data_IF_722711569633
#
_entry.id   IF_722711569633
#
_cell.length_a   1.000
_cell.length_b   1.000
_cell.length_c   1.000
_cell.angle_alpha   90.00
_cell.angle_beta   90.00
_cell.angle_gamma   90.00
#
_symmetry.space_group_name_H-M   'P 1'
#
loop_
_entity.id
_entity.type
_entity.pdbx_description
1 polymer ?
#
# COMPACT_ATOMS: atom_id res chain seq x y z
N UNK A 1 18.79 27.43 -6.88
CA UNK A 1 18.43 25.88 -6.74
C UNK A 1 19.01 25.39 -7.84
N UNK A 2 19.64 23.90 -7.66
CA UNK A 2 20.36 23.62 -8.33
C UNK A 2 19.38 22.35 -9.33
N UNK A 3 20.03 21.76 -10.25
CA UNK A 3 19.28 20.38 -10.84
C UNK A 3 20.17 19.46 -10.94
N UNK A 4 21.64 19.28 -9.91
CA UNK A 4 21.73 18.12 -9.12
C UNK A 4 21.37 17.48 -7.99
N UNK A 5 20.46 16.70 -8.40
CA UNK A 5 19.72 15.80 -6.92
C UNK A 5 20.97 15.21 -6.11
N UNK A 6 21.87 15.40 -6.23
CA UNK A 6 22.63 15.30 -5.02
C UNK A 6 22.88 16.24 -4.35
N UNK A 7 22.31 17.58 -4.12
CA UNK A 7 22.88 18.75 -3.91
C UNK A 7 21.56 19.16 -3.32
N UNK A 8 21.45 19.73 -1.98
CA UNK A 8 20.56 20.83 -1.74
C UNK A 8 21.02 21.73 -2.21
N UNK A 9 19.85 23.31 -2.30
CA UNK A 9 18.50 23.03 -2.36
C UNK A 9 18.47 22.41 -3.94
N UNK A 10 17.32 21.39 -4.49
CA UNK A 10 17.31 20.69 -5.33
C UNK A 10 15.55 20.89 -5.79
N UNK A 11 15.32 21.30 -7.24
CA UNK A 11 13.93 21.27 -7.64
C UNK A 11 13.63 20.09 -8.33
N UNK A 12 12.66 18.76 -8.06
CA UNK A 12 11.78 18.25 -9.37
C UNK A 12 11.29 18.36 -10.01
N UNK A 13 10.48 19.53 -9.87
CA UNK A 13 9.27 19.99 -10.86
C UNK A 13 10.05 21.84 -10.48
N UNK A 14 10.75 22.54 -12.10
CA UNK A 14 10.50 23.77 -11.89
C UNK A 14 9.62 24.68 -11.58
N UNK A 15 9.97 25.83 -10.74
CA UNK A 15 8.98 26.06 -10.59
C UNK A 15 7.39 25.91 -9.49
N UNK A 16 7.73 24.75 -9.27
CA UNK A 16 6.77 24.29 -8.27
C UNK A 16 7.35 23.97 -6.48
N UNK A 17 6.98 24.94 -5.73
CA UNK A 17 7.78 25.16 -4.53
C UNK A 17 7.36 23.42 -3.76
N UNK A 18 6.43 23.21 -4.09
CA UNK A 18 5.95 22.01 -2.98
C UNK A 18 6.92 20.63 -3.28
N UNK A 19 7.84 20.91 -4.27
CA UNK A 19 8.56 19.80 -4.88
C UNK A 19 10.40 20.29 -4.86
N UNK A 20 10.52 21.71 -4.19
CA UNK A 20 11.55 21.78 -3.39
C UNK A 20 12.19 21.34 -2.07
N UNK A 21 13.81 20.72 -2.74
CA UNK A 21 14.28 19.92 -1.64
C UNK A 21 15.48 20.36 -0.85
N UNK A 22 15.47 20.54 0.43
CA UNK A 22 15.11 19.48 1.21
C UNK A 22 13.75 19.53 1.75
N UNK A 23 12.93 20.71 1.20
CA UNK A 23 11.75 21.27 2.51
C UNK A 23 10.46 20.04 1.68
N UNK A 24 10.70 19.60 0.60
CA UNK A 24 9.67 18.26 0.26
C UNK A 24 9.61 16.98 0.67
N UNK A 25 11.39 16.97 1.72
CA UNK A 25 11.03 15.69 2.69
C UNK A 25 10.20 16.11 3.49
N UNK A 26 10.13 17.22 4.59
CA UNK A 26 9.65 17.44 5.65
C UNK A 26 7.94 17.66 5.50
N UNK A 27 7.80 18.29 7.00
CA UNK A 27 6.25 18.37 6.74
C UNK A 27 6.09 19.49 6.13
N UNK A 28 4.36 19.56 6.02
CA UNK A 28 3.78 20.61 4.81
C UNK A 28 2.96 21.19 5.72
N UNK A 29 3.18 22.17 6.61
CA UNK A 29 2.40 22.47 7.77
C UNK A 29 0.72 22.75 7.03
N UNK A 30 0.61 23.12 6.10
CA UNK A 30 -0.54 23.89 5.27
C UNK A 30 -1.85 22.70 4.55
N UNK A 31 -0.93 21.17 5.24
CA UNK A 31 -1.50 20.02 4.68
C UNK A 31 -2.47 19.61 5.53
N UNK A 32 -3.20 18.96 5.72
CA UNK A 32 -4.10 17.91 6.81
C UNK A 32 -3.90 16.88 6.71
N UNK A 33 -2.64 16.23 5.50
CA UNK A 33 -2.68 15.11 5.50
C UNK A 33 -1.36 14.74 4.63
N UNK A 34 -0.04 14.23 5.53
CA UNK A 34 0.91 13.92 5.06
C UNK A 34 1.79 12.60 5.43
N UNK A 35 1.75 11.59 4.29
CA UNK A 35 2.51 10.38 4.65
C UNK A 35 3.76 10.35 4.17
N UNK A 36 4.59 9.96 5.00
CA UNK A 36 5.93 9.25 4.81
C UNK A 36 5.84 7.30 4.84
N UNK A 37 6.53 7.03 3.72
CA UNK A 37 6.21 5.70 3.54
C UNK A 37 7.91 4.99 3.10
N UNK A 38 8.22 4.19 3.42
CA UNK A 38 9.43 3.30 3.19
C UNK A 38 9.19 1.68 3.29
N UNK A 39 9.50 0.96 2.14
CA UNK A 39 9.24 -0.76 2.13
C UNK A 39 10.37 -0.72 1.13
N UNK A 40 10.63 -2.14 1.66
CA UNK A 40 11.93 -2.48 0.92
C UNK A 40 12.40 -4.17 1.07
N UNK A 41 12.76 -4.86 0.44
CA UNK A 41 13.88 -6.23 0.97
C UNK A 41 14.81 -6.07 1.60
N UNK A 42 15.27 -6.96 2.61
CA UNK A 42 16.49 -7.03 3.41
C UNK A 42 16.90 -8.82 3.45
N UNK A 43 18.09 -8.55 2.61
CA UNK A 43 18.49 -10.25 2.87
C UNK A 43 19.79 -9.95 4.11
N UNK A 44 19.69 -11.19 5.21
CA UNK A 44 20.38 -10.91 6.10
C UNK A 44 21.85 -12.05 5.93
N UNK A 45 22.73 -10.97 6.83
CA UNK A 45 24.41 -11.44 6.23
C UNK A 45 24.66 -12.05 5.79
N UNK A 46 24.31 -13.36 7.05
CA UNK A 46 25.21 -14.86 7.73
C UNK A 46 24.47 -15.72 7.01
N UNK A 47 22.92 -16.00 6.57
CA UNK A 47 22.53 -17.14 5.80
C UNK A 47 21.37 -16.31 4.61
N UNK A 48 21.07 -17.35 3.85
CA UNK A 48 20.45 -16.81 2.60
C UNK A 48 18.62 -16.65 3.09
N UNK A 49 18.69 -16.24 3.75
CA UNK A 49 17.18 -15.65 4.70
C UNK A 49 17.25 -14.45 3.64
N UNK A 50 16.06 -14.04 3.60
CA UNK A 50 15.48 -12.87 3.54
C UNK A 50 14.15 -12.42 3.86
N UNK A 51 14.09 -10.83 4.27
CA UNK A 51 12.95 -10.74 5.39
C UNK A 51 12.40 -9.24 3.80
N UNK A 52 11.12 -8.61 4.63
CA UNK A 52 11.13 -7.49 3.90
C UNK A 52 10.32 -6.31 4.90
N UNK A 53 10.26 -5.57 4.89
CA UNK A 53 9.30 -4.70 5.72
C UNK A 53 8.75 -3.43 5.27
N UNK A 54 7.82 -2.37 5.68
CA UNK A 54 6.87 -1.21 5.40
C UNK A 54 7.26 -0.88 6.47
N UNK A 55 7.38 0.78 6.72
CA UNK A 55 6.74 1.44 7.38
C UNK A 55 6.39 2.87 7.06
N UNK A 56 4.71 3.37 7.71
CA UNK A 56 4.08 4.26 7.37
C UNK A 56 4.17 5.15 8.90
N UNK A 57 4.77 6.57 8.12
CA UNK A 57 4.30 7.23 9.44
C UNK A 57 3.31 8.54 8.72
N UNK A 58 2.34 8.92 9.55
CA UNK A 58 1.28 10.02 8.75
C UNK A 58 0.76 10.56 9.96
N UNK A 59 0.54 11.86 9.13
CA UNK A 59 0.07 13.07 10.20
C UNK A 59 -1.83 13.13 9.19
N UNK A 60 -2.45 13.07 10.15
CA UNK A 60 -3.66 13.39 9.78
C UNK A 60 -4.39 14.56 10.91
N UNK A 61 -4.70 15.50 10.52
CA UNK A 61 -5.25 16.77 10.97
C UNK A 61 -6.67 17.46 10.64
N UNK A 62 -7.75 16.51 10.03
CA UNK A 62 -9.14 16.98 9.77
C UNK A 62 -9.54 18.62 10.38
N UNK A 63 -9.59 19.32 10.01
CA UNK A 63 -9.45 20.86 10.16
C UNK A 63 -8.80 21.49 10.95
N UNK A 64 -7.56 20.70 11.36
CA UNK A 64 -6.42 21.52 11.90
C UNK A 64 -6.95 21.23 13.34
N UNK A 65 -7.93 20.66 13.86
CA UNK A 65 -8.14 20.30 15.38
C UNK A 65 -8.34 19.25 15.77
N UNK A 66 -9.00 17.93 15.23
CA UNK A 66 -8.50 16.69 14.89
C UNK A 66 -6.87 16.75 15.26
N UNK A 67 -6.73 15.57 15.53
CA UNK A 67 -5.49 14.97 15.78
C UNK A 67 -5.66 13.68 15.40
N UNK A 68 -5.29 12.94 14.52
CA UNK A 68 -5.18 11.46 13.82
C UNK A 68 -4.15 10.47 13.68
N UNK A 69 -3.08 11.33 14.23
CA UNK A 69 -1.91 11.17 13.39
C UNK A 69 -1.44 9.65 13.67
N UNK A 70 -0.71 8.50 12.88
CA UNK A 70 -0.59 7.18 13.12
C UNK A 70 0.39 6.95 12.46
N UNK A 71 1.36 5.46 13.37
CA UNK A 71 2.75 4.93 12.87
C UNK A 71 2.39 3.63 12.49
N UNK A 72 2.66 3.17 11.59
CA UNK A 72 2.67 1.77 10.90
C UNK A 72 4.59 0.92 10.82
N UNK A 73 4.80 -0.15 11.49
CA UNK A 73 5.67 -0.91 11.13
C UNK A 73 4.79 -2.60 10.61
N UNK A 74 5.60 -3.40 9.33
CA UNK A 74 5.14 -4.37 9.27
C UNK A 74 6.91 -5.15 9.10
N UNK A 75 7.01 -6.25 9.49
CA UNK A 75 8.27 -7.14 9.20
C UNK A 75 7.37 -8.23 8.63
N UNK A 76 8.14 -9.00 7.51
CA UNK A 76 7.75 -10.07 6.82
C UNK A 76 9.20 -11.46 6.28
N UNK A 77 9.16 -12.60 6.93
CA UNK A 77 10.27 -13.74 6.33
C UNK A 77 10.02 -13.84 5.23
N UNK A 78 10.06 -13.56 4.75
CA UNK A 78 10.60 -13.83 2.76
C UNK A 78 10.53 -15.38 3.33
N UNK A 79 10.98 -16.54 3.78
CA UNK A 79 11.39 -17.91 3.48
C UNK A 79 9.95 -18.74 4.46
N UNK A 80 9.50 -18.08 5.36
CA UNK A 80 8.65 -18.80 6.06
C UNK A 80 7.29 -18.27 5.93
N UNK A 81 7.02 -17.42 5.17
CA UNK A 81 5.75 -16.32 5.39
C UNK A 81 5.40 -15.83 6.31
N UNK A 82 5.78 -16.19 7.56
CA UNK A 82 5.30 -15.25 8.56
C UNK A 82 5.51 -13.85 8.30
N UNK A 83 4.40 -13.16 8.97
CA UNK A 83 4.37 -11.48 9.22
C UNK A 83 3.50 -11.08 10.97
N UNK A 84 4.97 -10.21 10.98
CA UNK A 84 4.22 -9.08 12.21
C UNK A 84 3.50 -7.72 11.97
N UNK A 85 2.49 -7.44 12.36
CA UNK A 85 2.56 -5.52 12.19
C UNK A 85 1.82 -5.21 13.28
N UNK A 86 2.00 -4.10 13.44
CA UNK A 86 2.25 -3.09 14.35
C UNK A 86 1.55 -1.70 13.83
N UNK A 87 0.41 -0.99 14.11
CA UNK A 87 -0.03 0.09 14.42
C UNK A 87 -0.43 1.03 15.73
N UNK A 88 -0.01 1.91 15.43
CA UNK A 88 -0.21 2.36 16.77
C UNK A 88 -1.20 4.58 16.13
N UNK A 89 -1.90 4.71 17.29
CA UNK A 89 -2.85 5.77 16.80
C UNK A 89 -2.64 6.91 18.34
N UNK A 90 -2.32 8.46 17.46
CA UNK A 90 -2.02 9.59 18.39
C UNK A 90 -4.08 10.10 18.04
N UNK A 91 -5.12 9.86 18.52
CA UNK A 91 -6.30 9.86 18.33
C UNK A 91 -7.36 9.90 19.69
N UNK A 92 -8.27 11.04 19.57
CA UNK A 92 -9.40 11.10 20.33
C UNK A 92 -10.18 9.72 20.61
N UNK A 93 -10.47 9.37 22.03
CA UNK A 93 -10.44 10.40 23.23
C UNK A 93 -9.18 10.89 24.14
N UNK A 94 -7.91 9.59 23.41
CA UNK A 94 -6.94 9.43 24.19
C UNK A 94 -6.01 10.27 24.23
N UNK A 95 -6.02 11.38 23.33
CA UNK A 95 -4.62 11.81 23.12
C UNK A 95 -5.61 14.06 23.37
N UNK A 96 -7.04 13.88 24.43
CA UNK A 96 -7.43 15.02 24.58
C UNK A 96 -7.44 14.79 26.45
N UNK A 97 -6.88 13.70 27.24
CA UNK A 97 -7.31 13.50 28.42
C UNK A 97 -5.87 14.86 28.33
N UNK A 98 -5.94 15.13 29.90
CA UNK A 98 -5.18 16.21 31.04
C UNK A 98 -3.83 15.99 30.31
N UNK A 99 -2.70 16.46 30.02
CA UNK A 99 -1.65 15.96 29.89
C UNK A 99 -0.94 15.34 28.78
N UNK A 100 -1.74 14.99 28.37
CA UNK A 100 -1.65 14.14 26.79
C UNK A 100 -0.70 14.91 26.10
N UNK A 101 0.40 14.22 25.36
CA UNK A 101 1.31 14.73 24.87
C UNK A 101 0.97 14.19 23.78
N UNK A 102 1.63 15.06 22.38
CA UNK A 102 1.49 14.54 21.05
C UNK A 102 1.85 13.50 20.67
N UNK A 103 2.25 12.55 20.09
CA UNK A 103 2.69 11.52 19.59
C UNK A 103 3.87 11.58 18.58
N UNK A 104 3.37 12.36 17.70
CA UNK A 104 3.86 12.72 16.10
C UNK A 104 5.23 13.99 16.13
N UNK A 105 6.17 14.19 15.84
CA UNK A 105 6.77 15.34 16.35
C UNK A 105 7.58 15.62 14.47
N UNK A 106 7.50 16.28 14.24
CA UNK A 106 8.02 16.91 12.19
C UNK A 106 8.44 18.25 12.71
N UNK A 107 9.60 18.32 11.87
CA UNK A 107 10.14 19.24 11.15
C UNK A 107 9.63 19.98 9.72
N UNK A 108 9.53 21.07 9.75
CA UNK A 108 9.57 21.55 8.00
C UNK A 108 10.98 21.63 7.64
N UNK A 109 10.59 21.61 6.76
CA UNK A 109 12.25 22.32 5.88
C UNK A 109 13.27 21.28 5.75
N UNK A 110 12.87 20.13 5.82
CA UNK A 110 13.83 18.71 5.47
C UNK A 110 13.02 17.68 6.76
N UNK A 111 13.49 16.16 6.53
CA UNK A 111 12.60 15.37 7.45
C UNK A 111 13.54 14.95 8.61
N UNK A 112 12.65 14.89 9.38
CA UNK A 112 13.31 14.54 10.69
C UNK A 112 11.67 14.66 11.31
N UNK A 113 11.46 12.93 11.76
CA UNK A 113 10.23 12.59 11.59
C UNK A 113 10.64 12.15 13.42
N UNK A 114 10.10 11.78 14.21
CA UNK A 114 9.30 11.04 15.67
C UNK A 114 8.19 10.59 15.47
N UNK A 115 8.04 9.13 16.31
CA UNK A 115 6.79 9.16 16.60
C UNK A 115 6.74 8.60 17.88
N UNK A 116 6.41 8.79 19.22
CA UNK A 116 6.40 8.00 20.60
C UNK A 116 5.30 7.19 20.95
N UNK A 117 5.61 5.65 20.54
CA UNK A 117 4.30 5.31 20.75
C UNK A 117 4.82 4.43 22.26
N UNK A 118 3.79 3.14 21.92
CA UNK A 118 3.71 1.90 23.42
C UNK A 118 5.12 1.06 23.41
N UNK A 119 5.64 1.37 22.43
CA UNK A 119 6.73 0.13 21.88
C UNK A 119 8.06 1.04 22.49
N UNK A 120 7.94 2.29 22.15
CA UNK A 120 9.28 3.28 22.20
C UNK A 120 9.01 3.87 20.85
N UNK A 121 10.36 4.95 20.55
CA UNK A 121 10.29 6.01 19.61
C UNK A 121 10.63 5.58 18.32
N UNK A 122 10.32 5.38 17.64
CA UNK A 122 10.28 5.35 16.09
C UNK A 122 10.49 6.32 14.88
N UNK A 123 11.98 6.99 14.12
CA UNK A 123 12.17 7.86 13.89
C UNK A 123 12.74 8.00 12.03
N UNK A 124 12.55 9.01 11.44
CA UNK A 124 13.00 8.46 10.03
C UNK A 124 14.07 10.07 10.00
N UNK A 125 15.14 10.48 10.22
CA UNK A 125 16.09 11.71 10.28
C UNK A 125 16.84 11.62 8.93
N UNK A 126 17.18 12.95 8.85
CA UNK A 126 17.69 13.33 7.51
C UNK A 126 19.13 13.34 8.39
N UNK A 127 20.35 12.44 7.34
CA UNK A 127 21.48 12.17 8.33
C UNK A 127 22.70 14.06 7.81
N UNK A 128 23.62 13.91 8.97
CA UNK A 128 24.52 15.20 8.54
C UNK A 128 25.84 15.04 8.50
N UNK A 129 26.52 15.63 7.69
CA UNK A 129 27.94 15.79 7.81
C UNK A 129 28.46 16.19 9.09
N UNK A 130 29.96 16.15 9.06
CA UNK A 130 31.05 16.33 10.14
C UNK A 130 31.14 17.90 10.75
N UNK A 131 30.60 19.23 9.62
CA UNK A 131 30.25 20.23 9.80
C UNK A 131 28.81 20.18 10.40
N UNK A 132 27.49 19.46 10.46
CA UNK A 132 26.61 19.78 10.44
C UNK A 132 25.45 20.39 9.62
N UNK A 133 25.85 20.09 8.25
CA UNK A 133 25.05 20.14 6.72
C UNK A 133 24.54 18.99 6.51
N UNK A 134 23.12 19.27 6.00
CA UNK A 134 21.83 17.87 5.02
C UNK A 134 23.08 17.28 4.52
N UNK A 135 23.30 15.93 4.59
CA UNK A 135 23.13 15.45 3.74
C UNK A 135 22.10 14.98 2.74
N UNK A 136 22.25 15.29 1.40
CA UNK A 136 21.37 14.86 0.48
C UNK A 136 20.97 13.60 0.57
N UNK A 137 18.86 13.36 1.16
CA UNK A 137 18.65 12.04 0.75
C UNK A 137 19.39 10.80 1.43
N UNK A 138 20.36 11.33 2.27
CA UNK A 138 20.96 10.46 3.31
C UNK A 138 20.11 9.89 4.65
N UNK A 139 19.45 9.27 5.28
CA UNK A 139 18.79 8.93 6.43
C UNK A 139 19.30 7.94 7.22
N UNK A 140 19.11 8.13 8.51
CA UNK A 140 18.83 7.09 9.21
C UNK A 140 17.43 6.90 9.48
N UNK A 141 16.96 5.50 9.86
CA UNK A 141 15.18 4.60 9.94
C UNK A 141 16.01 3.74 11.61
N UNK A 142 15.19 3.89 12.88
CA UNK A 142 14.93 3.36 13.67
C UNK A 142 13.45 3.26 13.87
N UNK A 143 12.85 1.78 13.54
CA UNK A 143 11.48 1.38 13.71
C UNK A 143 11.45 0.28 15.17
N UNK A 144 10.13 0.68 15.88
CA UNK A 144 9.49 0.16 16.42
C UNK A 144 8.52 -0.15 17.16
N UNK A 145 7.77 -1.59 17.23
CA UNK A 145 6.78 -2.52 17.19
C UNK A 145 6.64 -3.25 17.97
N UNK A 146 5.48 -4.04 18.34
CA UNK A 146 5.13 -5.15 18.87
C UNK A 146 4.39 -6.00 17.67
N UNK A 147 4.25 -7.18 17.35
CA UNK A 147 3.46 -7.69 16.52
C UNK A 147 2.52 -8.56 17.36
N UNK A 148 1.29 -9.07 16.17
CA UNK A 148 -0.27 -9.65 16.55
C UNK A 148 0.56 -10.87 17.82
N UNK A 149 1.08 -11.25 18.07
CA UNK A 149 1.67 -12.16 18.97
C UNK A 149 2.34 -11.94 20.29
N UNK A 150 2.56 -10.88 20.65
CA UNK A 150 3.54 -10.05 21.54
C UNK A 150 4.69 -10.21 21.18
N UNK A 151 5.20 -10.45 20.32
CA UNK A 151 7.38 -10.26 19.74
C UNK A 151 7.35 -8.68 19.38
N UNK A 152 8.54 -8.86 20.49
CA UNK A 152 8.95 -7.32 19.94
C UNK A 152 9.74 -7.33 18.48
N UNK A 153 9.25 -5.99 17.70
CA UNK A 153 9.83 -5.96 16.24
C UNK A 153 11.02 -4.49 16.51
N UNK A 154 11.85 -4.68 15.84
CA UNK A 154 12.86 -3.33 15.75
C UNK A 154 13.66 -3.38 14.20
N UNK A 155 13.77 -2.17 13.82
CA UNK A 155 14.78 -2.56 12.50
C UNK A 155 15.37 -1.35 12.77
N UNK A 156 16.59 -0.91 12.50
CA UNK A 156 17.49 0.03 12.44
C UNK A 156 17.77 0.52 11.37
N UNK A 157 18.24 1.34 10.14
CA UNK A 157 18.88 1.08 8.80
C UNK A 157 19.50 2.49 9.01
N UNK A 158 20.63 1.89 8.09
CA UNK A 158 21.05 3.48 7.40
C UNK A 158 20.48 3.10 5.68
N UNK A 159 19.73 4.24 5.14
CA UNK A 159 19.53 4.39 4.08
C UNK A 159 19.92 5.15 3.35
N UNK A 160 20.12 5.07 1.81
CA UNK A 160 20.62 5.89 0.94
C UNK A 160 19.99 5.87 -0.38
N UNK A 161 19.01 6.35 -0.90
CA UNK A 161 18.50 6.26 -2.39
C UNK A 161 19.80 6.80 -3.57
N UNK A 162 19.82 5.77 -4.24
CA UNK A 162 20.74 5.83 -5.41
C UNK A 162 20.39 6.89 -7.10
N UNK A 163 19.33 6.61 -6.45
CA UNK A 163 18.20 7.46 -7.64
C UNK A 163 17.75 8.94 -7.09
N UNK A 164 16.90 9.54 -8.37
CA UNK A 164 16.49 10.80 -8.20
C UNK A 164 15.30 10.99 -7.57
N UNK A 165 15.02 11.89 -6.91
CA UNK A 165 13.19 12.21 -6.83
C UNK A 165 12.77 11.87 -8.03
N UNK A 166 11.81 11.22 -8.12
CA UNK A 166 10.54 11.11 -9.47
C UNK A 166 9.21 11.73 -9.12
N UNK A 167 8.85 12.76 -9.84
CA UNK A 167 7.24 13.14 -9.49
C UNK A 167 6.41 11.84 -9.95
N UNK A 168 5.26 11.73 -9.16
CA UNK A 168 4.23 10.78 -9.85
C UNK A 168 3.69 11.23 -11.00
N UNK A 169 3.60 10.07 -11.86
CA UNK A 169 2.85 10.33 -13.27
C UNK A 169 3.84 11.46 -14.16
N UNK A 170 5.64 11.04 -13.19
CA UNK A 170 6.22 11.87 -14.59
C UNK A 170 6.12 13.22 -15.12
N UNK A 171 6.49 13.40 -16.04
CA UNK A 171 6.27 14.71 -16.52
C UNK A 171 4.92 15.07 -17.01
N UNK A 172 4.05 14.03 -17.22
CA UNK A 172 2.12 14.11 -17.64
C UNK A 172 1.17 15.06 -16.36
N UNK A 173 2.15 14.01 -15.17
CA UNK A 173 0.99 14.95 -13.51
C UNK A 173 2.21 15.92 -13.02
N UNK A 174 3.71 15.87 -13.29
CA UNK A 174 4.74 16.59 -12.56
C UNK A 174 4.02 16.33 -11.45
N UNK A 175 3.98 15.13 -10.33
CA UNK A 175 3.58 14.98 -9.12
C UNK A 175 2.58 14.89 -8.39
N UNK A 176 1.97 16.32 -9.56
CA UNK A 176 0.33 16.80 -8.62
C UNK A 176 -0.73 16.26 -9.39
N UNK A 177 -1.57 15.50 -8.66
CA UNK A 177 -2.49 14.30 -8.98
C UNK A 177 -3.75 14.49 -8.04
N UNK A 178 -4.75 13.77 -8.97
CA UNK A 178 -6.25 14.19 -8.03
C UNK A 178 -6.18 12.37 -7.49
N UNK A 179 -6.11 12.86 -6.26
CA UNK A 179 -6.23 11.49 -5.00
C UNK A 179 -7.09 11.44 -4.19
N UNK A 180 -8.02 10.49 -4.02
CA UNK A 180 -8.92 10.51 -3.33
C UNK A 180 -10.12 11.48 -3.43
N UNK A 181 -10.30 12.14 -4.85
CA UNK A 181 -11.41 12.79 -4.89
C UNK A 181 -10.51 14.85 -4.95
N UNK A 182 -9.27 14.57 -4.24
CA UNK A 182 -8.66 15.70 -4.35
C UNK A 182 -8.02 16.06 -5.03
N UNK A 183 -7.45 17.52 -6.35
CA UNK A 183 -7.07 17.83 -6.92
C UNK A 183 -6.08 18.16 -6.98
N UNK A 184 -5.44 18.89 -5.47
CA UNK A 184 -4.13 19.23 -5.02
C UNK A 184 -3.22 18.31 -4.39
N UNK A 185 -3.65 17.04 -4.57
CA UNK A 185 -2.34 16.08 -3.93
C UNK A 185 -1.43 15.79 -4.74
N UNK A 186 -0.31 16.03 -3.79
CA UNK A 186 0.95 15.94 -4.21
C UNK A 186 1.77 14.89 -4.29
N UNK A 187 2.71 14.31 -4.67
CA UNK A 187 3.91 12.91 -4.56
C UNK A 187 4.77 12.77 -5.19
N UNK A 188 5.87 12.28 -4.76
CA UNK A 188 6.81 11.87 -5.62
C UNK A 188 7.43 10.55 -4.95
N UNK A 189 8.26 9.63 -5.87
CA UNK A 189 8.89 8.82 -5.30
C UNK A 189 10.67 8.91 -5.50
N UNK A 190 10.96 7.98 -4.49
CA UNK A 190 12.75 7.57 -4.33
C UNK A 190 13.19 6.20 -4.63
N UNK A 191 13.73 5.91 -5.37
CA UNK A 191 14.17 4.15 -5.67
C UNK A 191 14.98 3.69 -5.85
N UNK A 192 16.00 2.60 -5.91
CA UNK A 192 17.38 2.29 -5.87
C UNK A 192 17.63 2.52 -4.62
N UNK A 193 17.26 1.93 -3.31
CA UNK A 193 17.24 1.95 -2.34
C UNK A 193 18.52 1.55 -1.30
N UNK A 194 19.67 1.88 -1.07
CA UNK A 194 20.50 1.11 -0.27
C UNK A 194 20.36 1.33 1.06
N UNK A 195 20.04 0.13 1.45
CA UNK A 195 19.82 0.01 2.98
C UNK A 195 20.58 -0.92 3.88
N UNK A 196 20.94 -1.01 5.24
CA UNK A 196 21.97 -1.65 5.62
C UNK A 196 22.09 -1.11 7.37
N UNK A 197 21.80 -2.29 7.84
CA UNK A 197 21.44 -2.09 9.35
C UNK A 197 21.36 -3.32 10.19
N UNK A 198 20.52 -3.62 10.73
CA UNK A 198 19.69 -4.32 12.22
C UNK A 198 18.18 -4.76 12.21
N UNK A 199 18.09 -6.42 12.10
CA UNK A 199 16.66 -6.62 12.35
C UNK A 199 16.64 -6.91 13.34
N UNK A 200 15.47 -6.81 14.38
CA UNK A 200 15.15 -7.59 15.60
C UNK A 200 13.58 -8.28 15.64
N UNK A 201 13.15 -9.03 15.46
CA UNK A 201 11.71 -9.96 15.38
C UNK A 201 12.04 -10.93 17.06
N UNK A 202 11.48 -11.09 17.68
CA UNK A 202 11.39 -12.02 19.24
C UNK A 202 12.69 -11.99 19.17
N UNK A 203 12.81 -13.29 19.10
CA UNK A 203 14.30 -14.06 19.02
C UNK A 203 15.70 -13.81 17.79
N UNK A 204 14.87 -13.85 16.83
CA UNK A 204 15.86 -13.42 15.58
C UNK A 204 16.35 -12.00 15.37
N UNK A 205 17.77 -12.20 15.46
CA UNK A 205 18.85 -10.58 15.06
C UNK A 205 19.55 -11.18 13.73
N UNK A 206 19.13 -10.07 12.96
CA UNK A 206 20.00 -10.37 11.64
C UNK A 206 20.63 -9.10 11.17
N UNK A 207 22.02 -9.00 11.36
CA UNK A 207 22.49 -7.73 10.19
C UNK A 207 21.90 -7.66 8.91
N UNK A 208 21.70 -7.25 8.21
CA UNK A 208 20.50 -6.95 7.10
C UNK A 208 21.04 -6.25 6.38
N UNK A 209 21.13 -5.96 4.74
CA UNK A 209 21.46 -5.27 3.74
C UNK A 209 20.06 -5.16 3.06
N UNK A 210 19.99 -4.30 1.90
CA UNK A 210 19.10 -4.61 0.74
C UNK A 210 19.83 -2.80 -0.08
N UNK A 211 18.99 -3.84 -1.65
CA UNK A 211 18.55 -2.42 -2.48
C UNK A 211 17.56 -2.41 -3.54
N UNK A 212 16.77 -3.14 -3.10
CA UNK A 212 15.16 -3.28 -3.55
C UNK A 212 14.47 -2.92 -2.56
N UNK A 213 14.29 -1.13 -2.71
CA UNK A 213 13.20 -0.37 -2.02
C UNK A 213 12.61 0.67 -2.32
N UNK A 214 11.26 1.39 -1.72
CA UNK A 214 10.63 2.44 -2.57
C UNK A 214 10.70 3.36 -1.23
N UNK A 215 10.67 4.63 -1.22
CA UNK A 215 10.20 5.92 -0.89
C UNK A 215 8.84 5.92 -1.48
N UNK A 216 7.75 6.37 -1.03
CA UNK A 216 6.59 7.82 -1.33
C UNK A 216 6.57 7.95 -0.54
N UNK A 217 6.25 9.72 -0.72
CA UNK A 217 5.90 10.48 -0.14
C UNK A 217 4.79 11.42 -0.70
N UNK A 218 3.52 11.16 0.36
CA UNK A 218 2.24 12.17 -0.58
C UNK A 218 1.71 12.60 0.83
N UNK A 219 1.09 13.81 0.27
CA UNK A 219 0.53 15.13 0.71
C UNK A 219 -0.75 15.42 0.02
N UNK A 220 -1.76 15.61 1.07
CA UNK A 220 -3.45 16.02 0.68
C UNK A 220 -3.64 17.89 1.60
N UNK A 221 -4.61 18.05 0.61
CA UNK A 221 -4.98 19.55 1.37
C UNK A 221 -6.11 18.87 2.09
N UNK A 222 -6.41 18.59 2.10
CA UNK A 222 -7.40 17.76 3.31
C UNK A 222 -7.08 16.37 3.63
N UNK A 223 -7.78 15.97 4.72
CA UNK A 223 -7.62 14.36 5.80
C UNK A 223 -7.51 13.54 4.43
N UNK A 224 -6.45 12.42 4.27
CA UNK A 224 -6.57 11.64 3.40
C UNK A 224 -8.07 10.66 3.37
N UNK A 225 -8.28 10.06 4.83
CA UNK A 225 -9.57 9.23 4.72
C UNK A 225 -11.08 9.64 4.66
N UNK A 226 -11.08 10.47 3.81
CA UNK A 226 -12.77 11.28 3.81
C UNK A 226 -12.72 12.17 3.67
N UNK A 227 -11.67 13.55 3.48
CA UNK A 227 -11.38 15.03 3.23
C UNK A 227 -12.33 15.08 1.98
N UNK A 228 -12.15 14.25 0.51
CA UNK A 228 -12.16 13.96 -0.67
C UNK A 228 -13.83 13.44 -0.91
N UNK A 229 -14.61 12.84 0.26
CA UNK A 229 -15.65 12.17 -0.03
C UNK A 229 -16.93 12.46 1.07
N UNK A 230 -16.60 14.07 1.55
CA UNK A 230 -17.59 14.28 2.68
C UNK A 230 -17.52 13.56 3.69
N UNK A 231 -16.33 12.81 4.38
CA UNK A 231 -16.15 12.42 5.33
C UNK A 231 -16.56 10.60 5.37
N UNK A 232 -16.72 10.19 4.13
CA UNK A 232 -16.59 8.50 4.17
C UNK A 232 -15.74 7.85 3.79
N UNK A 233 -14.80 7.26 4.57
CA UNK A 233 -13.33 6.48 4.23
C UNK A 233 -13.37 5.77 3.09
N UNK A 234 -14.65 4.60 3.35
CA UNK A 234 -14.74 3.93 2.53
C UNK A 234 -15.64 4.40 1.20
N UNK A 235 -15.74 5.74 1.00
CA UNK A 235 -16.35 6.01 -0.95
C UNK A 235 -15.48 5.82 -1.62
N UNK A 236 -13.98 5.87 -0.82
CA UNK A 236 -12.43 5.76 -2.20
C UNK A 236 -12.14 4.33 -1.32
N UNK A 237 -11.30 3.34 -2.69
CA UNK A 237 -10.28 2.91 -2.28
C UNK A 237 -9.84 3.09 -3.44
N UNK A 238 -8.38 2.42 -3.09
CA UNK A 238 -7.00 2.18 -4.23
C UNK A 238 -6.33 0.87 -3.71
N UNK A 239 -5.44 0.83 -5.22
CA UNK A 239 -4.78 -0.40 -5.04
C UNK A 239 -3.24 0.77 -5.48
N UNK A 240 -2.01 0.20 -4.62
CA UNK A 240 -0.74 1.03 -5.14
C UNK A 240 0.38 -0.14 -5.14
N UNK A 241 1.24 -0.18 -6.06
CA UNK A 241 2.05 -0.95 -6.27
C UNK A 241 3.59 -0.33 -6.40
N UNK A 242 4.49 -1.20 -5.87
CA UNK A 242 6.07 -0.55 -6.17
C UNK A 242 6.53 -1.57 -6.76
N UNK A 243 7.06 -1.86 -7.78
CA UNK A 243 7.81 -2.57 -8.17
C UNK A 243 9.22 -2.66 -8.70
N UNK A 244 10.41 -3.36 -8.36
CA UNK A 244 11.76 -3.15 -8.37
C UNK A 244 12.17 -4.45 -9.50
N UNK A 245 12.39 -4.14 -10.93
CA UNK A 245 12.64 -5.62 -11.52
C UNK A 245 14.26 -5.16 -11.50
N UNK A 246 14.34 -7.11 -12.08
CA UNK A 246 15.97 -7.49 -11.88
C UNK A 246 16.59 -6.60 -12.96
N UNK A 247 16.36 -6.27 -14.14
CA UNK A 247 16.79 -5.26 -15.05
C UNK A 247 17.34 -3.72 -14.69
N UNK A 248 16.33 -3.56 -13.54
CA UNK A 248 16.52 -2.19 -13.07
C UNK A 248 15.74 -1.16 -12.81
N UNK A 249 14.76 -1.54 -13.72
CA UNK A 249 13.44 -0.63 -14.27
C UNK A 249 13.10 -0.63 -12.83
N UNK A 250 12.49 0.35 -12.12
CA UNK A 250 11.56 0.28 -11.12
C UNK A 250 9.98 1.02 -12.20
N UNK A 251 8.95 0.95 -11.01
CA UNK A 251 7.65 1.25 -11.31
C UNK A 251 7.10 1.24 -10.22
N UNK A 252 6.12 2.35 -10.05
CA UNK A 252 4.70 2.50 -9.29
C UNK A 252 3.55 2.27 -10.36
N UNK A 253 2.74 1.54 -9.41
CA UNK A 253 1.24 1.44 -10.35
C UNK A 253 0.35 1.89 -9.42
N UNK A 254 -0.55 2.80 -10.43
CA UNK A 254 -1.36 3.14 -9.02
C UNK A 254 -3.58 3.08 -9.71
N UNK A 255 -4.15 3.00 -9.37
CA UNK A 255 -5.50 2.82 -9.19
C UNK A 255 -6.53 2.89 -7.90
N UNK A 256 -7.30 3.52 -8.80
CA UNK A 256 -8.34 4.23 -7.49
C UNK A 256 -9.72 4.17 -7.92
N UNK A 257 -10.78 3.71 -7.03
CA UNK A 257 -12.22 3.21 -7.07
C UNK A 257 -12.92 4.34 -6.58
N UNK A 258 -14.31 4.40 -7.52
CA UNK A 258 -15.76 5.45 -6.68
C UNK A 258 -15.93 3.62 -6.13
N UNK A 259 -15.93 3.55 -4.82
CA UNK A 259 -16.71 2.42 -3.95
C UNK A 259 -18.31 2.83 -4.02
N UNK A 260 -18.63 4.28 -4.10
CA UNK A 260 -20.19 4.64 -4.41
C UNK A 260 -21.09 4.23 -6.17
N UNK A 261 -20.18 4.12 -6.72
CA UNK A 261 -20.08 3.71 -8.17
C UNK A 261 -19.86 2.61 -9.00
N UNK A 262 -19.94 2.04 -7.57
CA UNK A 262 -19.88 0.39 -8.41
C UNK A 262 -18.38 -0.49 -8.68
N UNK A 263 -17.69 0.86 -7.74
CA UNK A 263 -16.24 0.67 -7.96
C UNK A 263 -15.62 1.09 -9.16
N UNK A 264 -16.15 1.93 -10.01
CA UNK A 264 -15.75 2.55 -10.92
C UNK A 264 -14.46 3.20 -10.80
N UNK A 265 -13.90 2.87 -11.92
CA UNK A 265 -12.00 3.22 -11.64
C UNK A 265 -11.95 4.75 -12.08
N UNK A 266 -11.10 5.55 -11.43
CA UNK A 266 -11.36 7.01 -11.40
C UNK A 266 -10.26 7.11 -12.28
N UNK A 267 -10.07 8.45 -13.21
CA UNK A 267 -9.52 8.95 -14.07
C UNK A 267 -7.57 9.01 -13.65
N UNK A 268 -7.46 9.47 -12.32
CA UNK A 268 -6.28 9.05 -11.59
C UNK A 268 -5.77 7.79 -11.80
N UNK A 269 -5.23 6.81 -12.41
CA UNK A 269 -4.89 5.62 -13.09
C UNK A 269 -3.53 5.44 -13.89
N UNK A 270 -2.41 4.60 -13.21
CA UNK A 270 -1.68 4.50 -14.62
C UNK A 270 -0.60 4.15 -13.67
N UNK A 271 0.76 4.43 -14.24
CA UNK A 271 2.29 4.01 -13.99
C UNK A 271 3.04 5.06 -14.31
N UNK A 272 4.37 4.50 -13.64
CA UNK A 272 5.51 5.57 -13.11
C UNK A 272 6.40 4.54 -13.71
N UNK A 273 7.19 4.80 -14.62
CA UNK A 273 8.52 4.37 -14.94
C UNK A 273 9.86 5.03 -14.26
N UNK A 274 10.64 4.37 -13.67
CA UNK A 274 11.71 5.22 -13.57
C UNK A 274 12.92 4.26 -13.87
N UNK A 275 14.21 4.73 -14.25
CA UNK A 275 15.11 3.84 -15.41
C UNK A 275 16.44 3.70 -14.35
N UNK A 276 17.08 2.86 -14.42
CA UNK A 276 18.41 2.79 -13.90
C UNK A 276 19.69 3.98 -14.61
N UNK A 277 19.39 4.16 -15.88
CA UNK A 277 19.86 5.07 -16.60
C UNK A 277 19.67 6.37 -16.48
N UNK A 278 20.34 7.59 -15.33
CA UNK A 278 19.75 9.11 -14.85
C UNK A 278 19.44 9.79 -16.29
N UNK A 279 19.93 9.26 -17.59
CA UNK A 279 19.57 10.16 -19.10
C UNK A 279 18.73 10.07 -19.11
N UNK A 280 17.88 9.23 -19.16
CA UNK A 280 16.52 8.53 -19.48
C UNK A 280 16.10 8.97 -18.64
N UNK A 281 15.04 9.94 -19.00
CA UNK A 281 13.95 10.52 -18.16
C UNK A 281 12.45 9.58 -17.50
N UNK A 282 12.23 9.72 -16.70
CA UNK A 282 10.77 8.79 -15.90
C UNK A 282 9.90 9.06 -17.13
N UNK A 283 9.25 8.11 -17.50
CA UNK A 283 7.08 8.04 -18.42
C UNK A 283 6.35 7.37 -17.54
N UNK A 284 5.31 7.98 -18.08
CA UNK A 284 3.96 8.18 -17.56
C UNK A 284 2.92 7.10 -18.67
N UNK A 285 2.48 5.99 -18.37
CA UNK A 285 1.62 5.45 -19.02
C UNK A 285 -0.06 4.78 -17.98
N UNK A 286 -1.28 5.36 -19.18
CA UNK A 286 -2.53 4.95 -18.17
C UNK A 286 -3.17 3.86 -18.88
N UNK A 287 -2.52 3.47 -20.06
CA UNK A 287 -3.20 2.17 -20.47
C UNK A 287 -3.01 0.73 -19.50
N UNK A 288 -2.90 1.09 -18.01
CA UNK A 288 -2.64 0.15 -17.34
C UNK A 288 -4.32 -1.23 -17.06
N UNK A 289 -3.96 -1.93 -17.23
CA UNK A 289 -4.98 -3.27 -16.88
C UNK A 289 -4.48 -4.07 -15.98
N UNK A 290 -5.65 -4.63 -14.66
CA UNK A 290 -5.41 -5.23 -14.15
C UNK A 290 -6.38 -6.29 -13.95
N UNK A 291 -6.08 -7.53 -14.13
CA UNK A 291 -7.00 -8.68 -14.25
C UNK A 291 -6.53 -9.74 -12.76
N UNK A 292 -7.59 -9.36 -11.90
CA UNK A 292 -7.54 -10.35 -10.81
C UNK A 292 -7.71 -11.79 -10.77
N UNK A 293 -7.06 -12.82 -10.44
CA UNK A 293 -7.36 -14.13 -10.58
C UNK A 293 -7.50 -14.89 -9.38
N UNK A 294 -7.43 -13.77 -8.30
CA UNK A 294 -8.04 -15.13 -6.72
C UNK A 294 -8.32 -13.68 -5.92
N UNK A 295 -8.93 -13.99 -4.68
CA UNK A 295 -9.23 -13.21 -3.92
C UNK A 295 -8.59 -14.01 -2.90
N UNK A 296 -8.04 -13.03 -1.49
CA UNK A 296 -7.87 -13.72 -0.11
C UNK A 296 -8.54 -12.84 1.03
N UNK A 297 -9.55 -13.72 1.72
CA UNK A 297 -10.08 -12.98 2.76
C UNK A 297 -9.53 -12.51 3.77
N UNK A 298 -10.00 -11.41 4.22
CA UNK A 298 -9.55 -10.76 5.20
C UNK A 298 -9.17 -11.27 6.80
N UNK A 299 -7.65 -11.10 7.17
CA UNK A 299 -7.92 -12.56 8.73
C UNK A 299 -8.44 -11.31 10.06
N UNK A 300 -9.05 -12.25 10.37
CA UNK A 300 -9.76 -11.48 12.37
C UNK A 300 -8.91 -11.33 13.06
N UNK A 301 -7.51 -11.70 12.58
CA UNK A 301 -6.60 -11.53 14.04
C UNK A 301 -5.62 -9.69 13.75
N UNK A 302 -6.89 -9.05 12.92
CA UNK A 302 -6.37 -7.15 12.54
C UNK A 302 -7.49 -6.81 12.62
N UNK A 303 -7.95 -6.12 13.01
CA UNK A 303 -8.90 -4.95 13.20
C UNK A 303 -9.03 -3.99 13.27
N UNK A 304 -9.69 -3.25 11.71
CA UNK A 304 -9.35 -1.94 11.11
C UNK A 304 -9.91 -1.01 12.12
N UNK A 305 -9.46 0.20 12.59
CA UNK A 305 -10.38 1.02 13.42
C UNK A 305 -11.52 1.30 13.53
N UNK A 306 -11.83 1.76 12.00
CA UNK A 306 -13.49 1.77 12.13
C UNK A 306 -14.05 0.55 11.15
N UNK A 307 -14.79 0.22 12.53
CA UNK A 307 -15.92 -0.91 11.91
C UNK A 307 -16.24 -1.32 10.51
N UNK A 308 -16.24 -2.52 10.39
CA UNK A 308 -16.83 -2.68 9.00
C UNK A 308 -18.20 -2.57 8.91
N UNK A 309 -18.40 -2.40 7.52
CA UNK A 309 -19.79 -2.82 7.28
C UNK A 309 -20.11 -4.42 7.58
N UNK A 310 -19.54 -5.31 7.32
CA UNK A 310 -19.38 -6.61 6.82
C UNK A 310 -18.35 -7.80 7.68
N UNK A 311 -18.46 -8.86 7.75
CA UNK A 311 -17.81 -9.65 8.57
C UNK A 311 -16.87 -10.18 7.26
N UNK A 312 -17.64 -10.77 6.24
CA UNK A 312 -16.99 -11.14 4.97
C UNK A 312 -16.18 -10.39 3.81
N UNK A 313 -15.08 -9.90 4.32
CA UNK A 313 -14.26 -9.07 3.56
C UNK A 313 -13.18 -9.86 2.68
N UNK A 314 -12.89 -9.74 0.99
CA UNK A 314 -12.13 -9.92 0.78
C UNK A 314 -11.47 -9.31 -0.52
N UNK A 315 -10.09 -9.18 -0.24
CA UNK A 315 -8.97 -8.76 -0.91
C UNK A 315 -8.41 -9.04 -2.17
N UNK A 316 -8.32 -8.19 -3.27
CA UNK A 316 -7.83 -9.21 -4.78
C UNK A 316 -6.17 -9.67 -3.93
N UNK A 317 -6.34 -10.58 -4.27
CA UNK A 317 -4.60 -11.53 -3.97
C UNK A 317 -3.52 -11.53 -5.37
N UNK A 318 -3.84 -12.28 -6.36
CA UNK A 318 -3.00 -12.70 -7.30
C UNK A 318 -3.67 -12.17 -8.26
N UNK A 319 -3.01 -11.67 -9.24
CA UNK A 319 -3.33 -10.97 -10.61
C UNK A 319 -2.13 -10.72 -11.73
N UNK A 320 -2.97 -10.58 -12.95
CA UNK A 320 -1.94 -10.00 -14.28
C UNK A 320 -2.08 -8.41 -14.25
N UNK A 321 -0.85 -7.96 -14.67
CA UNK A 321 -0.86 -6.78 -15.39
C UNK A 321 -0.46 -6.23 -16.53
N UNK A 322 -1.12 -5.65 -17.09
CA UNK A 322 -0.61 -5.27 -19.03
C UNK A 322 -0.69 -3.73 -19.15
N UNK A 323 0.48 -3.56 -19.90
CA UNK A 323 0.23 -2.10 -20.56
C UNK A 323 0.51 -2.33 -21.63
N UNK A 324 -0.09 -1.69 -22.90
CA UNK A 324 0.09 -1.71 -24.19
C UNK A 324 1.28 -0.89 -24.69
N UNK A 325 1.48 0.52 -24.06
CA UNK A 325 2.57 1.69 -24.02
C UNK A 325 3.87 0.86 -23.78
N UNK A 326 3.45 0.18 -22.72
CA UNK A 326 5.42 -0.08 -22.41
C UNK A 326 5.77 -1.68 -22.46
N UNK A 327 4.44 -2.31 -23.47
CA UNK A 327 4.61 -3.95 -24.01
C UNK A 327 5.04 -4.51 -22.22
N UNK A 328 4.18 -4.47 -21.33
CA UNK A 328 4.02 -5.20 -20.02
C UNK A 328 3.27 -6.21 -20.09
N UNK A 329 3.80 -6.87 -19.07
CA UNK A 329 2.69 -8.31 -19.71
C UNK A 329 3.48 -9.22 -17.66
N UNK A 330 2.42 -9.06 -16.69
CA UNK A 330 3.42 -9.37 -15.44
C UNK A 330 2.44 -10.16 -14.88
N UNK A 331 2.68 -11.11 -14.26
CA UNK A 331 1.84 -11.80 -13.24
C UNK A 331 2.56 -11.40 -11.43
N UNK A 332 1.68 -11.11 -11.10
CA UNK A 332 2.08 -11.05 -9.52
C UNK A 332 1.45 -12.12 -8.57
N UNK A 333 1.81 -12.64 -7.39
CA UNK A 333 1.85 -13.13 -6.57
C UNK A 333 2.46 -13.10 -4.98
N UNK A 334 1.64 -13.27 -4.22
CA UNK A 334 2.22 -12.72 -2.79
C UNK A 334 3.27 -13.89 -2.18
N UNK A 335 3.93 -12.78 -1.54
CA UNK A 335 4.99 -13.99 -0.99
C UNK A 335 4.70 -14.48 0.69
N UNK A 336 3.50 -13.23 1.11
CA UNK A 336 3.05 -13.64 2.10
C UNK A 336 1.57 -13.73 2.17
N UNK A 337 0.28 -14.89 3.16
CA UNK A 337 -0.91 -14.66 2.87
C UNK A 337 -1.63 -13.10 3.66
N UNK A 338 -2.55 -12.87 2.87
CA UNK A 338 -3.32 -11.83 3.50
C UNK A 338 -2.35 -10.91 4.55
N UNK A 339 -1.27 -9.80 4.34
CA UNK A 339 -0.75 -8.81 5.19
C UNK A 339 -1.87 -7.73 5.32
N UNK A 340 -2.43 -8.03 6.29
CA UNK A 340 -3.64 -6.99 7.26
C UNK A 340 -2.87 -6.34 8.03
N UNK A 341 -3.07 -4.65 7.67
CA UNK A 341 -2.30 -3.22 8.58
C UNK A 341 -3.71 -3.00 9.14
N UNK A 342 -3.55 -2.32 10.59
CA UNK A 342 -4.88 -2.29 11.96
C UNK A 342 -5.12 -0.62 11.23
N UNK A 343 -4.82 -0.15 9.84
CA UNK A 343 -5.10 1.34 9.06
C UNK A 343 -6.78 1.35 9.40
N UNK A 344 -7.39 2.75 9.24
CA UNK A 344 -8.50 3.41 9.76
C UNK A 344 -9.64 2.63 9.13
N UNK A 345 -9.04 1.86 7.86
CA UNK A 345 -10.41 0.93 6.74
C UNK A 345 -9.47 0.02 6.34
N UNK A 346 -9.92 -1.24 5.87
CA UNK A 346 -9.75 -2.49 5.08
C UNK A 346 -8.31 -1.70 4.63
N UNK A 347 -6.89 -2.27 5.44
CA UNK A 347 -5.86 -2.07 4.41
C UNK A 347 -4.69 -3.40 4.46
N UNK A 348 -4.60 -3.96 3.54
CA UNK A 348 -3.61 -4.62 3.10
C UNK A 348 -2.08 -4.79 2.11
N UNK A 349 -1.37 -4.83 2.74
CA UNK A 349 -0.18 -4.54 2.03
C UNK A 349 0.92 -5.70 2.53
N UNK A 350 1.97 -6.01 1.46
CA UNK A 350 3.13 -7.00 1.65
C UNK A 350 3.39 -7.06 0.48
N UNK A 351 4.91 -8.32 0.58
CA UNK A 351 5.56 -8.16 -0.15
C UNK A 351 5.38 -9.21 -1.98
N UNK A 352 5.58 -9.27 -2.72
CA UNK A 352 5.25 -9.62 -4.02
C UNK A 352 5.99 -9.87 -5.07
N UNK A 353 5.99 -11.60 -5.14
CA UNK A 353 7.05 -11.54 -6.94
C UNK A 353 6.27 -10.84 -7.85
N UNK A 354 7.13 -10.71 -8.76
CA UNK A 354 6.98 -10.72 -10.32
C UNK A 354 7.34 -11.43 -11.44
N UNK A 355 7.02 -11.92 -12.07
CA UNK A 355 7.06 -12.41 -13.54
C UNK A 355 6.62 -12.25 -14.86
N UNK A 356 7.40 -11.86 -15.72
CA UNK A 356 7.00 -11.90 -17.32
C UNK A 356 7.44 -10.84 -18.29
N UNK A 357 7.43 -9.88 -18.74
CA UNK A 357 8.11 -9.34 -19.62
C UNK A 357 7.85 -7.86 -19.72
N UNK A 358 8.59 -7.02 -19.78
CA UNK A 358 8.53 -5.46 -20.03
C UNK A 358 9.49 -5.31 -21.46
N UNK A 359 8.97 -4.45 -22.22
CA UNK A 359 8.91 -4.60 -23.82
C UNK A 359 9.81 -5.52 -24.11
N UNK A 360 9.21 -6.48 -24.09
CA UNK A 360 9.07 -7.76 -24.53
C UNK A 360 10.25 -8.23 -24.45
N UNK A 361 10.98 -7.81 -23.30
CA UNK A 361 12.10 -8.58 -22.43
C UNK A 361 11.76 -9.25 -20.85
N UNK A 362 11.95 -10.74 -20.97
CA UNK A 362 12.03 -11.58 -19.76
C UNK A 362 11.96 -10.28 -18.71
N UNK A 363 11.35 -10.22 -17.46
CA UNK A 363 11.95 -9.22 -16.27
C UNK A 363 11.08 -10.56 -15.41
N UNK A 364 11.88 -10.11 -13.86
CA UNK A 364 11.66 -10.59 -12.56
C UNK A 364 11.48 -9.54 -11.58
N UNK A 365 10.90 -9.73 -10.43
CA UNK A 365 10.57 -8.51 -10.09
C UNK A 365 10.05 -8.55 -8.38
N UNK A 366 10.83 -7.99 -7.15
CA UNK A 366 10.08 -8.04 -5.69
C UNK A 366 9.36 -7.00 -6.14
N UNK A 367 8.45 -6.59 -5.21
CA UNK A 367 7.67 -5.84 -5.02
C UNK A 367 6.66 -5.42 -3.51
N UNK A 368 6.00 -4.46 -3.49
CA UNK A 368 4.97 -4.46 -2.39
C UNK A 368 3.38 -4.20 -3.77
N UNK A 369 2.71 -4.55 -2.88
CA UNK A 369 1.10 -4.85 -3.32
C UNK A 369 0.20 -4.12 -2.07
N UNK A 370 -0.26 -3.14 -1.97
CA UNK A 370 -1.10 -2.18 -1.21
C UNK A 370 -2.64 -1.74 -1.62
N UNK A 371 -3.34 -2.09 -0.73
CA UNK A 371 -4.58 -2.10 -1.49
C UNK A 371 -5.71 -1.98 -0.35
N UNK A 372 -6.93 -1.33 -0.51
CA UNK A 372 -8.17 -0.88 0.53
C UNK A 372 -9.36 -1.38 -0.36
N UNK A 373 -9.24 -2.22 -1.65
CA UNK A 373 -10.36 -2.19 -2.19
C UNK A 373 -11.32 -3.59 -1.58
N UNK A 374 -11.57 -3.59 -0.46
CA UNK A 374 -12.30 -4.47 0.35
C UNK A 374 -13.92 -4.49 -0.53
N UNK A 375 -13.50 -6.42 -1.32
CA UNK A 375 -14.92 -6.67 -1.59
C UNK A 375 -15.89 -7.44 -0.36
N UNK A 376 -17.35 -7.01 -0.22
CA UNK A 376 -18.07 -7.26 0.81
C UNK A 376 -19.29 -7.20 0.66
N UNK A 377 -19.76 -6.41 -0.33
CA UNK A 377 -21.43 -5.91 -0.67
C UNK A 377 -21.76 -7.47 -1.71
N UNK A 378 -22.96 -7.82 -1.84
CA UNK A 378 -23.50 -9.03 -2.82
C UNK A 378 -23.02 -9.06 -3.77
N UNK A 379 -22.83 -8.16 -4.69
CA UNK A 379 -22.80 -8.26 -5.88
C UNK A 379 -20.86 -8.18 -6.13
N UNK A 380 -20.33 -7.62 -5.25
CA UNK A 380 -18.36 -8.04 -5.08
C UNK A 380 -18.06 -9.44 -4.85
N UNK A 381 -18.91 -9.79 -3.78
CA UNK A 381 -18.98 -11.17 -3.35
C UNK A 381 -19.24 -12.14 -4.92
N UNK A 382 -20.01 -11.73 -5.20
CA UNK A 382 -20.41 -12.55 -6.52
C UNK A 382 -19.62 -12.87 -7.75
N UNK A 383 -18.50 -11.47 -7.76
CA UNK A 383 -17.61 -11.57 -8.24
C UNK A 383 -15.94 -12.33 -7.96
N UNK A 384 -16.27 -12.15 -6.81
CA UNK A 384 -15.10 -13.27 -5.69
C UNK A 384 -15.35 -14.42 -6.07
N UNK A 385 -16.30 -15.15 -6.28
CA UNK A 385 -17.36 -16.40 -6.67
C UNK A 385 -17.17 -16.34 -8.03
N UNK A 386 -17.59 -15.88 -8.83
CA UNK A 386 -16.59 -15.73 -9.79
C UNK A 386 -15.25 -16.11 -10.76
N UNK A 387 -14.68 -15.43 -9.94
CA UNK A 387 -12.96 -15.12 -10.08
C UNK A 387 -12.68 -16.54 -9.83
N UNK A 388 -12.74 -16.93 -8.39
CA UNK A 388 -12.75 -18.23 -7.82
C UNK A 388 -13.15 -19.09 -8.59
N UNK A 389 -14.05 -19.46 -9.09
CA UNK A 389 -14.68 -20.36 -9.68
C UNK A 389 -14.20 -20.65 -11.72
N UNK A 390 -13.83 -19.77 -12.09
CA UNK A 390 -12.98 -19.39 -13.46
C UNK A 390 -11.35 -19.94 -13.35
N UNK A 391 -11.05 -20.06 -12.21
CA UNK A 391 -9.58 -20.06 -11.94
C UNK A 391 -9.70 -21.57 -11.00
N UNK A 392 -10.54 -22.64 -10.29
CA UNK A 392 -10.15 -23.69 -10.42
C UNK A 392 -9.18 -24.73 -11.16
N UNK A 393 -8.38 -25.54 -10.49
CA UNK A 393 -8.17 -26.88 -11.35
C UNK A 393 -7.96 -27.74 -10.16
N UNK A 394 -9.20 -28.52 -10.93
CA UNK A 394 -9.75 -28.93 -12.62
C UNK A 394 -10.60 -27.78 -12.24
N UNK A 395 -10.99 -27.81 -13.49
CA UNK A 395 -12.39 -26.73 -13.78
C UNK A 395 -13.90 -27.63 -13.39
N UNK A 396 -14.92 -26.32 -12.90
CA UNK A 396 -15.63 -27.37 -12.27
C UNK A 396 -16.57 -26.57 -13.25
N UNK A 397 -17.17 -26.98 -14.31
CA UNK A 397 -18.58 -26.24 -15.37
C UNK A 397 -19.74 -25.76 -14.83
N UNK A 398 -20.17 -26.85 -13.64
CA UNK A 398 -21.74 -26.79 -13.16
C UNK A 398 -21.05 -25.38 -11.94
N UNK A 399 -20.42 -25.23 -11.43
CA UNK A 399 -19.68 -24.33 -10.50
C UNK A 399 -19.69 -22.95 -11.53
N UNK A 400 -18.91 -23.08 -12.52
CA UNK A 400 -19.36 -21.65 -13.37
C UNK A 400 -20.53 -21.54 -14.23
N UNK A 401 -21.37 -22.28 -14.48
CA UNK A 401 -22.62 -21.77 -14.73
C UNK A 401 -23.82 -21.70 -13.28
N UNK A 402 -23.53 -21.93 -12.68
CA UNK A 402 -23.76 -21.41 -11.06
C UNK A 402 -23.67 -19.97 -10.68
N UNK A 403 -22.08 -19.69 -11.02
CA UNK A 403 -21.59 -18.31 -10.84
C UNK A 403 -22.18 -16.93 -11.96
N UNK A 404 -22.42 -17.18 -13.16
CA UNK A 404 -23.13 -16.72 -14.18
C UNK A 404 -24.54 -16.60 -14.35
N UNK A 405 -25.36 -17.55 -13.68
CA UNK A 405 -26.56 -17.48 -13.33
C UNK A 405 -26.95 -16.71 -12.38
N UNK A 406 -26.05 -16.61 -11.05
CA UNK A 406 -26.28 -15.90 -9.76
C UNK A 406 -25.94 -13.96 -10.04
N UNK A 407 -24.83 -13.37 -10.45
CA UNK A 407 -25.08 -12.38 -12.36
C UNK A 407 -26.30 -11.99 -12.43
N UNK A 408 -26.76 -12.99 -13.04
CA UNK A 408 -28.27 -12.94 -13.54
C UNK A 408 -29.40 -12.76 -12.26
N UNK A 409 -29.36 -13.02 -11.60
CA UNK A 409 -30.43 -13.21 -10.56
C UNK A 409 -30.32 -11.91 -9.66
N UNK A 410 -29.21 -11.49 -9.36
CA UNK A 410 -28.78 -10.34 -8.66
C UNK A 410 -29.18 -8.94 -9.89
N UNK A 411 -28.71 -9.29 -10.88
CA UNK A 411 -29.09 -7.45 -12.51
C UNK A 411 -30.57 -7.91 -12.36
N UNK A 412 -31.88 -8.72 -11.79
CA UNK A 412 -32.78 -8.71 -11.50
C UNK A 412 -33.38 -8.90 -10.33
N UNK A 413 -33.14 -8.62 -9.50
CA UNK A 413 -33.17 -7.97 -7.84
C UNK A 413 -33.98 -10.00 -7.24
N UNK A 414 -33.63 -10.85 -7.91
CA UNK A 414 -34.05 -12.21 -7.79
C UNK A 414 -33.74 -12.56 -6.90
N UNK A 415 -32.91 -12.57 -5.23
CA UNK A 415 -32.30 -12.29 -3.93
C UNK A 415 -32.81 -13.69 -3.25
N UNK A 416 -33.99 -14.24 -3.16
CA UNK A 416 -34.01 -15.20 -2.91
C UNK A 416 -33.62 -16.85 -3.84
N UNK A 417 -33.81 -16.31 -4.74
CA UNK A 417 -33.88 -17.34 -5.32
C UNK A 417 -32.03 -17.87 -5.86
N UNK A 418 -31.33 -16.47 -5.95
CA UNK A 418 -30.06 -16.55 -5.74
C UNK A 418 -29.50 -17.37 -4.61
N UNK A 419 -30.18 -17.04 -3.03
CA UNK A 419 -30.11 -17.78 -2.13
C UNK A 419 -30.37 -19.45 -2.01
N UNK A 420 -31.32 -19.87 -2.99
CA UNK A 420 -31.89 -20.58 -3.22
C UNK A 420 -30.64 -21.85 -4.06
N UNK A 421 -30.23 -21.41 -5.44
CA UNK A 421 -29.18 -21.82 -5.71
C UNK A 421 -27.52 -21.90 -4.82
N UNK A 422 -27.50 -20.89 -4.27
CA UNK A 422 -26.16 -20.89 -3.48
C UNK A 422 -26.62 -22.31 -2.38
N UNK A 423 -27.45 -22.09 -1.86
CA UNK A 423 -27.74 -23.07 -1.04
C UNK A 423 -27.63 -24.81 -1.51
N UNK A 424 -27.84 -24.99 -2.45
CA UNK A 424 -27.78 -26.44 -3.31
C UNK A 424 -26.56 -26.17 -4.14
N UNK A 425 -25.83 -25.54 -4.50
CA UNK A 425 -24.27 -25.36 -4.83
C UNK A 425 -23.39 -25.73 -3.12
N UNK A 426 -23.73 -24.65 -2.33
CA UNK A 426 -22.85 -25.18 -0.90
C UNK A 426 -22.69 -26.64 -0.45
N UNK A 427 -24.18 -27.51 -0.37
CA UNK A 427 -24.29 -28.64 0.30
C UNK A 427 -22.98 -29.56 -0.66
N UNK A 428 -22.53 -29.84 -1.84
CA UNK A 428 -21.35 -30.30 -2.41
C UNK A 428 -19.96 -29.79 -2.18
N UNK A 429 -20.08 -28.60 -1.89
CA UNK A 429 -18.63 -27.82 -1.59
C UNK A 429 -17.70 -27.97 -0.14
N UNK A 430 -16.78 -27.90 -0.07
CA UNK A 430 -15.73 -28.03 1.64
C UNK A 430 -14.73 -26.66 1.41
N UNK A 431 -14.07 -26.30 2.43
CA UNK A 431 -12.79 -25.23 2.20
C UNK A 431 -13.61 -24.03 2.36
N UNK A 432 -12.26 -23.74 1.63
CA UNK A 432 -12.55 -21.64 1.17
C UNK A 432 -13.70 -21.44 0.92
N UNK A 433 -14.19 -22.61 -0.83
CA UNK A 433 -15.50 -21.89 -1.31
C UNK A 433 -16.94 -22.35 -0.60
N UNK A 434 -16.69 -23.17 -0.18
CA UNK A 434 -17.65 -23.49 1.24
C UNK A 434 -18.02 -21.93 2.14
N UNK A 435 -16.87 -21.43 2.25
CA UNK A 435 -17.00 -20.50 3.61
C UNK A 435 -17.40 -19.06 2.49
N UNK A 436 -16.97 -19.08 1.70
CA UNK A 436 -17.51 -17.91 -0.05
C UNK A 436 -18.66 -17.94 0.38
N UNK A 437 -19.08 -19.40 -0.18
CA UNK A 437 -20.75 -19.50 -0.48
C UNK A 437 -21.68 -19.06 0.97
N UNK A 438 -21.05 -19.57 1.64
CA UNK A 438 -21.71 -19.41 2.98
C UNK A 438 -21.77 -17.70 3.39
N UNK A 439 -20.49 -17.10 3.17
CA UNK A 439 -20.79 -15.45 3.10
C UNK A 439 -21.24 -14.85 2.18
N UNK A 440 -21.49 -14.99 1.00
CA UNK A 440 -22.55 -14.58 0.21
C UNK A 440 -24.02 -14.91 0.22
N UNK A 441 -24.05 -16.16 0.81
CA UNK A 441 -25.35 -16.45 1.87
C UNK A 441 -26.23 -15.10 2.33
N UNK A 442 -25.49 -15.08 3.77
CA UNK A 442 -25.26 -14.01 4.73
C UNK A 442 -25.47 -12.26 3.71
N UNK A 443 -24.78 -12.01 2.79
CA UNK A 443 -25.09 -10.91 2.10
C UNK A 443 -25.70 -11.01 1.74
N UNK A 444 -26.87 -11.94 1.02
CA UNK A 444 -28.20 -12.32 0.51
C UNK A 444 -28.95 -11.68 1.29
N UNK A 445 -29.47 -12.50 2.46
CA UNK A 445 -29.98 -12.72 3.84
C UNK A 445 -30.33 -11.04 4.72
N UNK A 446 -29.18 -10.48 4.44
CA UNK A 446 -29.56 -9.10 5.00
C UNK A 446 -30.35 -8.40 4.26
N UNK A 447 -31.50 -8.07 4.69
CA UNK A 447 -32.48 -6.96 3.94
C UNK A 447 -31.74 -5.51 4.59
N UNK A 448 -31.47 -5.00 3.02
CA UNK A 448 -31.19 -3.39 2.74
C UNK A 448 -31.91 -2.47 3.49
#
# INVERSE_FOLDING_TARGET
MTSDWRSYPFQLVPGDSQLDFPAAEGEHPDQESDTWFIAGQLDAAEDDRSFAFLTIFNKNRPGGTVVADFYTLALFDLATGDYGTYTDYDMPPANMKPGAQRKLSLAPGYLDIHYSSGAGTASWTTCRDADGELLPYTYRVSLVGEDQSGRPMRLDLAVTPTRAPTPVGASTYNGKICCFGQTETYSYFQTGIAMTGTLRWGDVVEQVSGSSGHIDRQWFPKYAGGGGTGGDPRARSHEWRTINFDNGVDLSIWRQFDRTNANALQPFTGVTMSHPDPAIPPECAEDVEVTVSSYVRWPEAVQPLVRPHAAARYMPDRHRITCRTMQLDIVGEPLVPAPAHGLPIEYMEGPYRYRGTLWGTPVTGFAFNERSLALYRDWELVEVLATTVANLEPADRDLQTAAGLLVQLLARGRRQEAVGLLTTVRAAQSDDLATLLDDLVAALTVDD
#
